data_IF_257998112707
#
_entry.id   IF_257998112707
#
_cell.length_a   1.000
_cell.length_b   1.000
_cell.length_c   1.000
_cell.angle_alpha   90.00
_cell.angle_beta   90.00
_cell.angle_gamma   90.00
#
_symmetry.space_group_name_H-M   'P 1'
#
loop_
_entity.id
_entity.type
_entity.pdbx_description
1 polymer ?
#
# COMPACT_ATOMS: atom_id res chain seq x y z
N UNK A 1 -37.01 38.94 36.20
CA UNK A 1 -37.67 38.15 35.04
C UNK A 1 -36.59 37.30 35.03
N UNK A 2 -36.43 35.98 35.15
CA UNK A 2 -35.15 34.53 35.31
C UNK A 2 -35.95 33.79 34.58
N UNK A 3 -35.68 33.33 33.11
CA UNK A 3 -36.04 32.54 32.52
C UNK A 3 -35.06 31.00 32.37
N UNK A 4 -35.38 30.47 33.13
CA UNK A 4 -34.22 29.28 33.75
C UNK A 4 -34.53 28.37 31.71
N UNK A 5 -33.43 28.20 31.34
CA UNK A 5 -33.70 27.06 29.81
C UNK A 5 -32.97 25.40 30.48
N UNK A 6 -33.70 24.67 30.46
CA UNK A 6 -33.18 23.31 30.94
C UNK A 6 -33.19 22.77 29.33
N UNK A 7 -31.61 22.35 29.53
CA UNK A 7 -31.12 21.86 28.44
C UNK A 7 -31.73 19.91 28.44
N UNK A 8 -32.30 19.48 27.96
CA UNK A 8 -32.69 17.79 27.67
C UNK A 8 -31.31 17.66 26.83
N UNK A 9 -30.47 16.83 27.61
CA UNK A 9 -29.76 15.94 26.61
C UNK A 9 -30.63 14.55 26.47
N UNK A 10 -30.80 14.19 25.25
CA UNK A 10 -31.50 12.88 24.81
C UNK A 10 -29.71 12.12 24.53
N UNK A 11 -29.48 10.85 25.01
CA UNK A 11 -28.67 9.92 25.30
C UNK A 11 -29.62 8.95 24.43
N UNK A 12 -28.80 9.14 22.99
CA UNK A 12 -29.43 8.12 22.69
C UNK A 12 -28.55 6.68 22.78
N UNK A 13 -28.78 6.03 23.44
CA UNK A 13 -28.06 4.18 23.88
C UNK A 13 -28.71 3.61 22.07
N UNK A 14 -26.65 3.75 21.52
CA UNK A 14 -26.92 3.03 20.48
C UNK A 14 -26.59 1.38 21.12
N UNK A 15 -27.27 0.53 21.01
CA UNK A 15 -26.87 -1.02 21.42
C UNK A 15 -26.20 -1.17 20.25
N UNK A 16 -24.73 -1.22 20.62
CA UNK A 16 -23.77 -2.08 19.79
C UNK A 16 -24.30 -3.49 19.87
N UNK A 17 -25.41 -4.31 19.76
CA UNK A 17 -25.24 -5.86 18.77
C UNK A 17 -23.89 -6.28 18.51
N UNK A 18 -23.37 -6.99 19.93
CA UNK A 18 -21.79 -8.02 19.58
C UNK A 18 -22.11 -8.34 18.89
N UNK A 19 -22.02 -8.53 17.54
CA UNK A 19 -21.69 -9.65 16.49
C UNK A 19 -20.84 -11.22 17.07
N UNK A 20 -21.77 -11.93 17.16
CA UNK A 20 -21.30 -12.97 17.91
C UNK A 20 -20.38 -13.31 16.33
N UNK A 21 -19.77 -14.29 17.19
CA UNK A 21 -18.46 -14.56 15.82
C UNK A 21 -19.20 -15.99 15.02
N UNK A 22 -19.50 -15.68 13.80
CA UNK A 22 -20.00 -16.95 13.03
C UNK A 22 -19.66 -18.11 13.35
N UNK A 23 -18.69 -18.21 13.74
CA UNK A 23 -17.85 -19.40 13.78
C UNK A 23 -17.02 -19.87 15.23
N UNK A 24 -18.48 -19.87 16.35
CA UNK A 24 -18.11 -19.80 17.68
C UNK A 24 -18.25 -21.35 17.99
N UNK A 25 -18.95 -22.27 17.16
CA UNK A 25 -19.72 -23.32 16.96
C UNK A 25 -18.44 -24.13 16.15
N UNK A 26 -17.49 -23.39 15.58
CA UNK A 26 -16.62 -24.51 14.34
C UNK A 26 -17.55 -24.51 13.23
N UNK A 27 -18.72 -24.18 12.75
CA UNK A 27 -19.31 -24.21 11.50
C UNK A 27 -19.99 -23.32 11.49
N UNK A 28 -20.58 -22.63 10.08
CA UNK A 28 -21.45 -21.68 9.99
C UNK A 28 -22.44 -21.91 8.95
N UNK A 29 -23.53 -21.21 8.89
CA UNK A 29 -24.15 -21.14 7.41
C UNK A 29 -23.92 -20.32 6.47
N UNK A 30 -23.29 -18.85 7.00
CA UNK A 30 -23.04 -17.73 6.89
C UNK A 30 -21.67 -17.32 7.44
N UNK A 31 -21.19 -16.02 6.56
CA UNK A 31 -19.79 -15.66 7.36
C UNK A 31 -19.92 -14.12 7.42
N UNK A 32 -20.19 -13.27 8.01
CA UNK A 32 -20.38 -11.55 7.82
C UNK A 32 -18.88 -10.71 8.62
N UNK A 33 -18.97 -9.94 7.83
CA UNK A 33 -17.18 -9.34 7.93
C UNK A 33 -17.22 -8.27 7.11
N UNK A 34 -17.37 -6.78 7.48
CA UNK A 34 -17.16 -5.43 6.90
C UNK A 34 -18.41 -4.72 6.14
N UNK A 35 -19.25 -5.57 6.42
CA UNK A 35 -20.49 -5.52 6.21
C UNK A 35 -20.88 -6.16 4.70
N UNK A 36 -19.86 -7.12 4.63
CA UNK A 36 -20.34 -8.48 3.42
C UNK A 36 -20.66 -9.42 4.03
N UNK A 37 -21.21 -9.93 3.48
CA UNK A 37 -22.01 -11.63 4.08
C UNK A 37 -22.04 -12.40 2.99
N UNK A 38 -21.37 -13.89 3.16
CA UNK A 38 -21.33 -14.68 2.57
C UNK A 38 -22.22 -15.88 3.12
N UNK A 39 -23.40 -16.22 2.22
CA UNK A 39 -24.05 -16.95 2.61
C UNK A 39 -24.01 -18.43 1.53
N UNK A 40 -24.18 -19.53 2.38
CA UNK A 40 -24.09 -20.92 1.98
C UNK A 40 -25.09 -21.63 1.92
N UNK A 41 -25.23 -22.75 1.08
CA UNK A 41 -25.83 -23.83 0.99
C UNK A 41 -26.58 -24.34 2.49
N UNK A 42 -25.61 -24.84 3.25
CA UNK A 42 -25.66 -25.46 4.38
C UNK A 42 -24.69 -25.03 5.26
N UNK A 43 -24.47 -25.52 6.95
CA UNK A 43 -23.08 -25.06 7.51
C UNK A 43 -21.94 -25.82 6.72
N UNK A 44 -20.98 -25.40 7.31
CA UNK A 44 -19.46 -25.61 6.67
C UNK A 44 -18.81 -25.16 7.96
N UNK A 45 -17.82 -26.06 8.10
CA UNK A 45 -16.19 -25.67 9.16
C UNK A 45 -15.91 -24.54 8.97
N UNK A 46 -15.40 -23.84 9.66
CA UNK A 46 -14.98 -22.26 9.53
C UNK A 46 -14.71 -22.29 10.97
N UNK A 47 -13.93 -20.84 10.32
CA UNK A 47 -12.68 -20.25 11.71
C UNK A 47 -12.02 -18.98 11.11
N UNK A 48 -11.28 -18.44 11.62
CA UNK A 48 -10.50 -17.50 11.50
C UNK A 48 -9.16 -17.86 11.28
N UNK A 49 -8.24 -17.07 10.55
CA UNK A 49 -6.78 -16.69 10.44
C UNK A 49 -6.22 -15.53 11.38
N UNK A 50 -5.13 -15.87 11.91
CA UNK A 50 -4.40 -14.43 13.05
C UNK A 50 -4.89 -13.33 12.44
N UNK A 51 -4.93 -12.90 11.16
CA UNK A 51 -5.43 -11.37 10.64
C UNK A 51 -6.41 -11.00 11.35
N UNK A 52 -7.57 -12.21 11.37
CA UNK A 52 -9.20 -11.95 11.70
C UNK A 52 -9.79 -12.43 10.58
N UNK A 53 -9.37 -12.42 9.48
CA UNK A 53 -10.17 -12.99 8.32
C UNK A 53 -10.97 -14.70 8.09
N UNK A 54 -11.24 -14.53 7.70
CA UNK A 54 -12.20 -15.97 7.74
C UNK A 54 -11.50 -17.45 6.83
N UNK A 55 -11.80 -18.70 6.92
CA UNK A 55 -11.63 -19.84 6.08
C UNK A 55 -12.97 -20.56 6.24
N UNK A 56 -13.26 -20.94 5.18
CA UNK A 56 -14.04 -22.04 5.30
C UNK A 56 -13.67 -23.47 4.59
N UNK A 57 -14.03 -24.69 5.28
CA UNK A 57 -13.58 -25.89 4.37
C UNK A 57 -14.65 -26.91 4.13
N UNK A 58 -14.99 -27.63 3.32
CA UNK A 58 -15.97 -28.68 2.78
C UNK A 58 -15.81 -29.17 4.16
N UNK A 59 -17.45 -30.36 3.82
CA UNK A 59 -17.52 -30.94 4.68
C UNK A 59 -17.28 -32.18 4.59
N UNK A 60 -16.80 -32.59 3.46
CA UNK A 60 -16.15 -33.96 2.90
C UNK A 60 -14.75 -33.58 2.35
N UNK A 61 -13.76 -34.78 2.70
CA UNK A 61 -12.74 -34.28 1.47
C UNK A 61 -12.79 -34.43 0.14
N UNK A 62 -12.04 -33.44 -0.59
CA UNK A 62 -12.31 -33.32 -2.07
C UNK A 62 -13.24 -32.89 -2.50
N UNK A 63 -14.29 -32.37 -1.36
CA UNK A 63 -15.50 -31.48 -1.45
C UNK A 63 -15.46 -29.91 -2.23
N UNK A 64 -16.50 -29.40 -2.26
CA UNK A 64 -16.49 -27.84 -2.32
C UNK A 64 -17.74 -26.86 -1.49
N UNK A 65 -16.74 -26.29 -1.28
CA UNK A 65 -18.05 -24.66 -0.70
C UNK A 65 -19.28 -24.19 -1.68
N UNK A 66 -19.99 -24.68 -1.64
CA UNK A 66 -20.83 -23.69 -2.07
C UNK A 66 -21.93 -22.71 -1.60
N UNK A 67 -21.40 -21.02 -2.31
CA UNK A 67 -21.43 -20.09 -1.82
C UNK A 67 -23.04 -19.45 -2.77
N UNK A 68 -24.43 -19.77 -1.78
CA UNK A 68 -25.39 -19.04 -2.55
C UNK A 68 -25.87 -18.12 -2.75
N UNK A 69 -25.65 -16.94 -1.76
CA UNK A 69 -25.41 -15.63 -2.05
C UNK A 69 -24.57 -14.68 -1.60
N UNK A 70 -24.66 -13.40 -1.59
CA UNK A 70 -23.74 -12.15 -1.17
C UNK A 70 -24.30 -11.32 -1.17
N UNK A 71 -24.11 -10.75 0.20
CA UNK A 71 -24.70 -8.99 0.25
C UNK A 71 -23.29 -8.31 0.63
N UNK A 72 -23.96 -6.92 0.22
CA UNK A 72 -25.25 -6.37 -0.92
C UNK A 72 -24.53 -7.45 -1.87
N UNK A 73 -25.66 -7.74 -2.45
CA UNK A 73 -26.10 -8.51 -3.63
C UNK A 73 -25.18 -7.68 -5.05
N UNK A 74 -24.53 -8.58 -6.23
CA UNK A 74 -24.14 -8.15 -7.32
C UNK A 74 -25.19 -7.59 -8.23
N UNK A 75 -25.28 -5.94 -8.99
CA UNK A 75 -26.22 -5.62 -9.48
C UNK A 75 -26.28 -5.67 -10.51
N UNK A 76 -25.31 -6.47 -11.06
CA UNK A 76 -24.91 -6.61 -12.67
C UNK A 76 -23.86 -5.70 -13.03
N UNK A 77 -23.78 -4.65 -12.52
CA UNK A 77 -22.77 -3.43 -12.17
C UNK A 77 -21.64 -3.05 -11.22
N UNK A 78 -22.84 -3.15 -9.64
CA UNK A 78 -21.88 -2.82 -8.56
C UNK A 78 -22.12 -4.32 -8.15
N UNK A 79 -21.06 -3.97 -6.65
CA UNK A 79 -20.89 -4.95 -5.77
C UNK A 79 -20.39 -6.20 -5.87
N UNK A 80 -20.03 -6.16 -7.33
CA UNK A 80 -19.28 -7.66 -7.56
C UNK A 80 -18.20 -7.72 -6.93
N UNK A 81 -17.79 -9.42 -7.18
CA UNK A 81 -16.86 -10.21 -6.09
C UNK A 81 -15.82 -10.97 -7.24
N UNK A 82 -14.73 -11.65 -7.07
CA UNK A 82 -14.22 -12.29 -8.19
C UNK A 82 -13.94 -13.62 -7.24
N UNK A 83 -13.54 -14.80 -7.81
CA UNK A 83 -13.12 -16.30 -7.43
C UNK A 83 -11.17 -15.79 -7.77
N UNK A 84 -10.45 -15.91 -7.01
CA UNK A 84 -9.03 -16.05 -7.35
C UNK A 84 -8.46 -15.10 -8.24
N UNK A 85 -8.71 -13.51 -7.82
CA UNK A 85 -8.41 -12.28 -8.85
C UNK A 85 -6.95 -12.54 -9.24
N UNK A 86 -6.63 -12.41 -10.56
CA UNK A 86 -5.19 -13.13 -11.50
C UNK A 86 -4.64 -12.32 -12.64
N UNK A 87 -5.94 -11.33 -13.08
CA UNK A 87 -5.78 -10.61 -14.10
C UNK A 87 -5.32 -8.99 -13.53
N UNK A 88 -3.44 -8.16 -13.99
CA UNK A 88 -3.42 -6.78 -12.93
C UNK A 88 -4.46 -5.74 -14.13
N UNK A 89 -5.14 -5.90 -14.97
CA UNK A 89 -5.99 -4.82 -15.70
C UNK A 89 -7.45 -4.73 -15.39
N UNK A 90 -7.92 -6.09 -15.48
CA UNK A 90 -9.72 -6.17 -15.88
C UNK A 90 -9.67 -7.09 -14.50
N UNK A 91 -11.16 -6.15 -14.20
CA UNK A 91 -12.01 -6.95 -12.68
C UNK A 91 -13.48 -6.67 -12.66
N UNK A 92 -13.73 -7.65 -11.89
CA UNK A 92 -15.17 -7.38 -11.69
C UNK A 92 -16.26 -7.04 -10.58
N UNK A 93 -15.39 -6.02 -9.57
CA UNK A 93 -16.20 -5.14 -8.77
C UNK A 93 -17.24 -3.90 -9.01
N UNK A 94 -16.32 -2.94 -9.86
CA UNK A 94 -17.91 -2.08 -9.84
C UNK A 94 -17.38 -1.90 -11.78
N UNK A 95 -18.55 -1.11 -12.55
CA UNK A 95 -18.60 -0.75 -13.77
C UNK A 95 -17.95 0.63 -13.78
N UNK A 96 -17.96 1.17 -13.28
CA UNK A 96 -17.38 2.58 -13.16
C UNK A 96 -15.81 2.30 -12.86
N UNK A 97 -15.07 1.30 -12.33
CA UNK A 97 -13.83 1.56 -12.25
C UNK A 97 -12.92 0.82 -13.72
N UNK A 98 -12.02 2.05 -14.74
CA UNK A 98 -11.40 1.24 -15.77
C UNK A 98 -10.82 -0.55 -15.93
N UNK A 99 -10.87 -0.98 -16.71
CA UNK A 99 -11.38 -2.35 -16.83
C UNK A 99 -12.02 -3.53 -16.59
N UNK A 100 -13.32 -2.80 -16.09
CA UNK A 100 -14.75 -3.73 -15.06
C UNK A 100 -14.73 -4.62 -16.36
N UNK A 101 -14.54 -5.89 -16.14
CA UNK A 101 -15.31 -6.73 -17.42
C UNK A 101 -16.47 -7.84 -16.15
N UNK A 102 -17.69 -7.84 -16.80
CA UNK A 102 -18.95 -8.46 -16.26
C UNK A 102 -18.64 -10.43 -15.89
N UNK A 103 -18.00 -10.71 -16.90
CA UNK A 103 -17.39 -12.04 -16.95
C UNK A 103 -16.85 -12.52 -15.53
N UNK A 104 -15.71 -11.44 -15.34
CA UNK A 104 -14.91 -11.88 -14.22
C UNK A 104 -15.91 -11.93 -12.84
N UNK A 105 -17.20 -11.87 -12.64
CA UNK A 105 -18.00 -12.01 -11.63
C UNK A 105 -18.53 -13.24 -12.24
N UNK A 106 -18.45 -14.13 -11.02
CA UNK A 106 -18.74 -15.93 -11.31
C UNK A 106 -20.30 -15.88 -11.34
N UNK A 107 -21.28 -16.69 -11.42
CA UNK A 107 -22.23 -16.33 -11.53
C UNK A 107 -22.75 -17.36 -9.52
N UNK A 108 -23.27 -17.26 -9.39
CA UNK A 108 -24.48 -17.24 -8.02
C UNK A 108 -25.82 -18.87 -8.60
N UNK A 109 -25.51 -19.92 -7.65
CA UNK A 109 -24.95 -20.56 -6.64
C UNK A 109 -23.30 -21.12 -7.20
N UNK A 110 -22.18 -20.49 -6.73
CA UNK A 110 -20.92 -20.69 -6.74
C UNK A 110 -20.38 -21.65 -5.76
N UNK A 111 -19.97 -22.76 -7.18
CA UNK A 111 -19.32 -23.96 -6.45
C UNK A 111 -17.65 -24.09 -5.78
N UNK A 112 -17.40 -23.01 -4.91
CA UNK A 112 -15.53 -23.09 -5.03
C UNK A 112 -14.54 -24.11 -4.17
N UNK A 113 -13.68 -24.36 -5.20
CA UNK A 113 -13.29 -25.48 -5.14
C UNK A 113 -12.29 -25.22 -3.81
N UNK A 114 -11.59 -25.98 -3.31
CA UNK A 114 -10.30 -25.83 -2.24
C UNK A 114 -9.27 -24.84 -2.73
N UNK A 115 -8.31 -23.65 -2.15
CA UNK A 115 -8.00 -22.83 -2.29
C UNK A 115 -7.88 -21.98 -3.00
N UNK A 116 -8.97 -21.48 -2.98
CA UNK A 116 -9.73 -20.36 -3.42
C UNK A 116 -9.78 -19.11 -2.47
N UNK A 117 -9.65 -17.91 -2.75
CA UNK A 117 -9.83 -17.07 -2.49
C UNK A 117 -11.13 -16.00 -2.86
N UNK A 118 -12.09 -16.00 -2.46
CA UNK A 118 -13.31 -15.00 -2.72
C UNK A 118 -13.37 -13.74 -2.62
N UNK A 119 -12.81 -12.63 -3.48
CA UNK A 119 -12.50 -11.73 -3.18
C UNK A 119 -14.21 -10.49 -3.45
N UNK A 120 -14.86 -10.10 -2.26
CA UNK A 120 -16.13 -9.17 -2.67
C UNK A 120 -15.46 -7.87 -2.35
N UNK A 121 -16.25 -6.83 -3.03
CA UNK A 121 -16.46 -5.51 -2.77
C UNK A 121 -17.49 -5.30 -2.55
N UNK A 122 -17.98 -4.01 -1.90
CA UNK A 122 -18.99 -3.30 -1.68
C UNK A 122 -18.62 -1.67 -2.56
N UNK A 123 -19.73 -1.44 -3.26
CA UNK A 123 -19.31 0.00 -4.42
C UNK A 123 -19.96 1.15 -3.59
N UNK A 124 -18.98 2.27 -3.29
CA UNK A 124 -19.20 3.20 -2.81
C UNK A 124 -20.72 4.23 -3.04
N UNK A 125 -21.64 4.18 -2.22
CA UNK A 125 -22.84 5.27 -2.13
C UNK A 125 -22.82 6.70 -2.80
N UNK A 126 -24.25 7.42 -3.85
CA UNK A 126 -23.94 8.27 -3.37
C UNK A 126 -23.29 9.30 -4.07
N UNK A 127 -23.11 10.53 -3.50
CA UNK A 127 -22.60 11.25 -3.89
C UNK A 127 -20.86 11.17 -4.08
N UNK A 128 -20.87 10.30 -3.17
CA UNK A 128 -19.24 9.76 -3.14
C UNK A 128 -18.87 8.86 -4.16
N UNK A 129 -19.56 8.22 -4.76
CA UNK A 129 -18.92 7.21 -5.83
C UNK A 129 -18.10 7.51 -6.69
N UNK A 130 -16.85 6.95 -6.38
CA UNK A 130 -15.07 7.64 -7.66
C UNK A 130 -15.77 8.80 -7.45
N UNK A 131 -15.91 9.43 -6.19
CA UNK A 131 -15.54 11.02 -5.99
C UNK A 131 -14.26 11.12 -5.07
N UNK A 132 -13.26 11.73 -5.18
CA UNK A 132 -12.24 11.69 -4.81
C UNK A 132 -12.23 12.54 -3.40
N UNK A 133 -11.81 12.20 -2.16
CA UNK A 133 -11.03 11.31 -1.80
C UNK A 133 -11.78 9.72 -1.64
N UNK A 134 -12.82 9.55 -2.25
CA UNK A 134 -13.67 8.58 -1.95
C UNK A 134 -13.36 7.82 -3.30
N UNK A 135 -12.98 6.66 -3.01
CA UNK A 135 -12.96 5.53 -4.73
C UNK A 135 -14.60 5.24 -5.23
N UNK A 136 -14.46 3.95 -6.14
CA UNK A 136 -15.37 3.31 -6.37
C UNK A 136 -16.07 2.64 -5.78
N UNK A 137 -14.99 1.97 -4.62
CA UNK A 137 -15.43 0.92 -3.55
C UNK A 137 -15.16 1.79 -2.23
N UNK A 138 -16.13 1.53 -1.21
CA UNK A 138 -16.10 1.55 -0.14
C UNK A 138 -15.16 0.28 0.93
N UNK A 139 -15.61 -0.98 0.36
CA UNK A 139 -15.09 -1.95 1.60
C UNK A 139 -14.70 -3.13 0.80
N UNK A 140 -13.70 -3.79 1.06
CA UNK A 140 -13.62 -5.17 0.39
C UNK A 140 -13.17 -6.30 1.42
N UNK A 141 -13.45 -7.87 1.39
CA UNK A 141 -13.44 -8.89 2.29
C UNK A 141 -12.98 -10.14 1.70
N UNK A 142 -12.39 -10.78 1.79
CA UNK A 142 -11.39 -12.29 1.53
C UNK A 142 -12.46 -13.19 2.42
N UNK A 143 -13.06 -13.95 1.73
CA UNK A 143 -12.98 -15.47 2.14
C UNK A 143 -12.22 -16.60 1.32
N UNK A 144 -11.82 -17.13 2.74
CA UNK A 144 -10.48 -18.35 1.90
C UNK A 144 -11.35 -19.84 2.04
N UNK A 145 -11.32 -20.18 0.95
CA UNK A 145 -11.96 -21.85 1.25
C UNK A 145 -10.69 -23.26 0.83
N UNK A 146 -10.75 -23.74 2.25
CA UNK A 146 -9.29 -24.31 1.90
C UNK A 146 -9.46 -25.79 2.45
N UNK A 147 -8.66 -26.61 1.85
CA UNK A 147 -8.94 -28.31 2.14
C UNK A 147 -9.35 -29.26 3.50
N UNK A 148 -8.49 -28.40 4.55
CA UNK A 148 -8.60 -28.25 5.83
C UNK A 148 -8.44 -27.27 7.07
N UNK A 149 -8.64 -27.07 8.13
CA UNK A 149 -8.77 -26.54 8.74
C UNK A 149 -7.59 -25.95 8.81
N UNK A 150 -6.57 -24.84 8.91
CA UNK A 150 -4.94 -24.04 8.61
C UNK A 150 -4.59 -24.45 10.17
N UNK A 151 -3.44 -24.62 10.58
CA UNK A 151 -2.50 -24.33 11.73
C UNK A 151 -3.07 -22.70 12.48
N UNK A 152 -2.92 -23.11 13.97
CA UNK A 152 -3.29 -22.24 14.63
C UNK A 152 -1.92 -21.05 14.32
N UNK A 153 -2.33 -19.91 14.37
CA UNK A 153 -1.72 -18.67 14.28
C UNK A 153 -1.01 -18.55 12.16
N UNK A 154 -1.69 -19.26 11.98
CA UNK A 154 -1.66 -19.35 10.32
C UNK A 154 -2.34 -17.82 9.95
N UNK A 155 -1.56 -17.11 9.06
CA UNK A 155 -1.75 -16.21 8.15
C UNK A 155 -2.80 -16.04 6.88
N UNK A 156 -3.57 -15.26 6.49
CA UNK A 156 -4.79 -15.96 5.32
C UNK A 156 -3.41 -15.82 4.17
N UNK A 157 -3.46 -17.09 3.44
CA UNK A 157 -3.01 -16.69 2.04
C UNK A 157 -3.24 -15.36 1.14
N UNK A 158 -2.10 -14.76 0.58
CA UNK A 158 -2.38 -13.82 -0.51
C UNK A 158 -3.80 -14.08 -1.24
N UNK A 159 -4.80 -12.83 -1.72
CA UNK A 159 -5.72 -13.10 -2.30
C UNK A 159 -5.63 -13.25 -3.80
N UNK A 160 -4.32 -12.51 -4.20
CA UNK A 160 -4.37 -12.72 -5.94
C UNK A 160 -3.52 -13.76 -6.12
N UNK A 161 -3.65 -14.18 -7.71
CA UNK A 161 -2.82 -15.21 -8.53
C UNK A 161 -3.47 -16.50 -7.98
N UNK A 162 -2.82 -17.53 -9.08
CA UNK A 162 -3.04 -18.44 -9.01
C UNK A 162 -2.72 -20.10 -7.82
N UNK A 163 -3.78 -20.43 -7.03
CA UNK A 163 -3.48 -21.26 -6.20
C UNK A 163 -2.73 -21.84 -5.65
N UNK A 164 -1.83 -22.24 -6.72
CA UNK A 164 -0.34 -23.22 -6.38
C UNK A 164 0.79 -22.18 -6.37
N UNK A 165 0.42 -20.46 -6.23
CA UNK A 165 1.31 -19.67 -5.61
C UNK A 165 0.86 -19.04 -4.02
N UNK A 166 0.09 -19.44 -3.89
CA UNK A 166 -0.91 -19.09 -2.62
C UNK A 166 -0.50 -19.82 -1.06
N UNK A 167 0.83 -19.46 -0.42
CA UNK A 167 1.19 -19.86 0.33
C UNK A 167 1.13 -19.56 1.84
N UNK A 168 0.67 -20.08 3.09
CA UNK A 168 0.36 -20.35 4.07
C UNK A 168 1.31 -20.21 4.50
N UNK A 169 1.45 -18.73 5.61
CA UNK A 169 2.60 -18.70 6.69
C UNK A 169 2.18 -18.70 7.88
N UNK A 170 3.38 -19.08 8.69
CA UNK A 170 2.71 -18.82 10.83
C UNK A 170 3.18 -17.82 11.13
N UNK A 171 2.27 -17.04 11.79
CA UNK A 171 3.02 -16.27 13.41
C UNK A 171 3.76 -16.45 13.98
N UNK A 172 3.75 -17.89 14.43
CA UNK A 172 4.42 -18.19 15.03
C UNK A 172 6.16 -18.77 15.15
N UNK A 173 6.37 -18.34 13.73
CA UNK A 173 7.79 -18.43 13.24
C UNK A 173 8.06 -16.98 12.92
N UNK A 174 7.89 -15.82 13.05
CA UNK A 174 8.25 -14.07 12.73
C UNK A 174 9.46 -14.26 13.58
N UNK A 175 10.46 -13.55 12.82
CA UNK A 175 11.88 -12.48 13.29
C UNK A 175 11.01 -11.49 13.94
N UNK A 176 10.70 -11.89 15.43
CA UNK A 176 10.19 -10.55 16.20
C UNK A 176 11.58 -9.61 16.77
N UNK A 177 12.60 -10.72 17.22
CA UNK A 177 13.70 -10.23 17.47
C UNK A 177 14.62 -9.72 16.83
N UNK A 178 13.79 -9.71 15.42
CA UNK A 178 14.62 -8.36 14.74
C UNK A 178 14.09 -6.61 14.83
N UNK A 179 13.23 -7.02 15.66
CA UNK A 179 12.62 -5.37 15.55
C UNK A 179 13.28 -4.69 16.39
N UNK A 180 13.74 -3.60 16.11
CA UNK A 180 14.09 -2.41 17.01
C UNK A 180 13.48 -2.17 18.50
N UNK A 181 14.00 -1.25 19.29
CA UNK A 181 13.27 -0.78 20.41
C UNK A 181 13.83 0.42 20.38
N UNK A 182 13.91 1.30 20.45
CA UNK A 182 13.60 2.39 20.54
C UNK A 182 12.91 3.07 21.40
N UNK A 183 12.98 4.55 22.08
CA UNK A 183 12.56 5.23 22.72
C UNK A 183 11.29 6.05 21.99
N UNK A 184 10.48 6.02 22.35
CA UNK A 184 9.00 6.95 21.22
C UNK A 184 9.57 8.74 21.34
N UNK A 185 8.99 9.27 19.90
CA UNK A 185 9.31 10.25 19.82
C UNK A 185 8.06 10.82 20.13
N UNK A 186 7.89 12.60 19.69
CA UNK A 186 6.53 13.56 19.82
C UNK A 186 5.73 12.87 18.57
N UNK A 187 4.82 13.16 18.30
CA UNK A 187 3.63 12.68 17.41
C UNK A 187 3.53 11.48 17.54
N UNK A 188 3.79 10.43 17.88
CA UNK A 188 4.04 8.70 18.20
C UNK A 188 3.05 8.34 18.11
N UNK A 189 1.89 8.14 16.43
CA UNK A 189 0.92 7.23 16.16
C UNK A 189 0.65 5.93 17.31
N UNK A 190 -0.99 6.25 17.68
CA UNK A 190 -1.08 4.56 18.62
C UNK A 190 -1.18 3.83 17.68
N UNK A 191 -0.91 2.72 18.28
CA UNK A 191 -1.13 1.02 17.65
C UNK A 191 -2.12 0.73 17.29
N UNK A 192 -3.19 1.29 17.76
CA UNK A 192 -4.88 1.04 17.46
C UNK A 192 -5.00 1.79 16.20
N UNK A 193 -4.77 3.02 16.18
CA UNK A 193 -4.99 3.84 14.91
C UNK A 193 -3.90 2.89 13.03
N UNK A 194 -2.86 1.93 13.73
CA UNK A 194 -2.58 1.33 12.65
C UNK A 194 -2.90 0.30 12.43
N UNK A 195 -3.61 -0.26 13.40
CA UNK A 195 -4.06 -1.54 13.26
C UNK A 195 -5.39 -1.26 12.58
N UNK A 196 -6.32 -0.63 12.99
CA UNK A 196 -7.21 0.20 11.78
C UNK A 196 -6.63 0.00 10.81
N UNK A 197 -6.01 0.52 9.95
CA UNK A 197 -5.39 1.24 8.51
C UNK A 197 -5.43 -0.16 7.92
N UNK A 198 -4.43 -1.14 8.53
CA UNK A 198 -4.23 -2.16 7.49
C UNK A 198 -4.84 -3.57 8.06
N UNK A 199 -6.15 -3.52 9.09
CA UNK A 199 -7.03 -4.82 9.43
C UNK A 199 -7.97 -4.94 8.22
N UNK A 200 -7.75 -4.65 7.33
CA UNK A 200 -8.95 -4.74 6.08
C UNK A 200 -7.81 -5.08 4.54
N UNK A 201 -8.44 -5.83 3.77
CA UNK A 201 -7.39 -6.32 2.94
C UNK A 201 -6.86 -5.23 2.02
N UNK A 202 -5.69 -5.53 1.51
CA UNK A 202 -5.23 -4.01 0.44
C UNK A 202 -5.39 -4.44 -1.07
N UNK A 203 -6.44 -4.46 -1.16
CA UNK A 203 -7.09 -4.24 -2.84
C UNK A 203 -6.58 -3.07 -3.61
N UNK A 204 -5.52 -3.86 -4.55
CA UNK A 204 -4.96 -3.03 -5.00
C UNK A 204 -3.72 -3.62 -6.77
N UNK A 205 -4.62 -4.93 -6.98
CA UNK A 205 -4.25 -5.80 -8.53
C UNK A 205 -4.18 -5.06 -9.50
N UNK A 206 -4.55 -3.69 -9.64
CA UNK A 206 -5.01 -3.08 -10.84
C UNK A 206 -3.83 -2.58 -11.54
N UNK A 207 -3.19 -2.66 -12.26
CA UNK A 207 -2.41 -1.52 -13.16
C UNK A 207 -2.64 -0.53 -13.95
N UNK A 208 -1.95 0.45 -13.82
CA UNK A 208 -2.54 1.95 -14.17
C UNK A 208 -3.05 2.96 -13.51
N UNK A 209 -2.96 4.01 -13.73
CA UNK A 209 -3.54 5.25 -12.73
C UNK A 209 -4.82 5.24 -12.71
N UNK A 210 -5.94 4.29 -13.20
CA UNK A 210 -7.13 4.11 -12.57
C UNK A 210 -7.39 2.83 -11.45
N UNK A 211 -6.25 2.44 -11.24
CA UNK A 211 -5.83 1.53 -9.87
C UNK A 211 -6.29 2.10 -8.88
N UNK A 212 -6.03 3.74 -8.81
CA UNK A 212 -6.77 4.05 -7.22
C UNK A 212 -8.50 4.36 -6.94
N UNK A 213 -9.08 3.99 -8.13
CA UNK A 213 -10.61 3.77 -8.05
C UNK A 213 -10.71 2.30 -7.58
N UNK A 214 -9.68 1.47 -7.63
CA UNK A 214 -10.16 0.29 -6.92
C UNK A 214 -10.17 0.00 -5.74
N UNK A 215 -8.71 1.49 -5.12
CA UNK A 215 -9.01 1.00 -3.35
C UNK A 215 -10.18 0.96 -2.82
N UNK A 216 -10.73 -0.16 -2.25
CA UNK A 216 -11.78 0.44 -1.30
C UNK A 216 -11.34 1.81 -0.16
N UNK A 217 -11.96 2.83 -0.04
CA UNK A 217 -11.56 3.99 0.67
C UNK A 217 -11.33 3.87 2.17
N UNK A 218 -12.43 2.55 2.83
CA UNK A 218 -11.98 1.93 3.83
C UNK A 218 -10.78 1.24 4.52
N UNK A 219 -9.98 0.53 3.39
CA UNK A 219 -9.28 -0.68 3.15
C UNK A 219 -8.11 0.41 3.04
N UNK A 220 -7.72 1.00 2.21
CA UNK A 220 -6.47 1.08 1.36
C UNK A 220 -7.33 2.32 0.99
N UNK A 221 -5.95 3.77 1.33
CA UNK A 221 -6.06 5.41 0.81
C UNK A 221 -6.13 5.31 -1.30
N UNK A 222 -6.50 6.09 -1.32
CA UNK A 222 -6.71 6.40 -3.00
C UNK A 222 -5.24 6.45 -3.51
N UNK A 223 -4.73 7.32 -3.02
CA UNK A 223 -3.06 8.32 -3.52
C UNK A 223 -1.91 7.52 -3.06
N UNK A 224 -0.77 7.18 -4.04
CA UNK A 224 0.37 6.37 -3.17
C UNK A 224 1.05 6.83 -2.00
N UNK A 225 1.34 8.18 -2.29
CA UNK A 225 1.71 9.44 -1.20
C UNK A 225 1.39 8.53 0.32
N UNK A 226 0.11 8.81 0.12
CA UNK A 226 -0.79 8.87 1.44
C UNK A 226 -0.24 6.93 2.04
N UNK A 227 -0.46 5.91 1.12
CA UNK A 227 0.19 4.86 1.41
C UNK A 227 1.42 4.64 1.33
N UNK A 228 2.50 5.14 0.97
CA UNK A 228 3.97 5.24 1.15
C UNK A 228 4.26 5.58 2.87
N UNK A 229 3.63 6.72 3.27
CA UNK A 229 3.65 7.51 4.50
C UNK A 229 2.86 6.37 5.48
N UNK A 230 1.67 5.65 5.46
CA UNK A 230 0.87 5.14 6.26
C UNK A 230 1.87 3.94 6.36
N UNK A 231 2.41 3.20 5.18
CA UNK A 231 3.56 2.02 5.66
C UNK A 231 5.03 1.93 5.89
N UNK A 232 5.73 3.47 6.09
CA UNK A 232 6.64 3.58 6.01
C UNK A 232 6.64 3.97 8.19
N UNK A 233 5.27 4.91 8.24
CA UNK A 233 4.84 5.04 9.67
C UNK A 233 4.82 3.98 10.66
N UNK A 234 4.24 2.62 9.90
CA UNK A 234 3.66 1.58 10.80
C UNK A 234 4.85 0.96 11.10
N UNK A 235 5.97 1.10 9.85
CA UNK A 235 7.16 -0.33 10.35
C UNK A 235 8.07 0.72 10.95
N UNK A 236 8.21 2.28 11.23
CA UNK A 236 8.76 3.20 12.16
C UNK A 236 8.22 2.62 13.60
N UNK A 237 7.04 2.72 13.50
CA UNK A 237 6.34 2.61 14.83
C UNK A 237 6.21 1.17 16.13
N UNK A 238 6.46 0.15 14.99
CA UNK A 238 6.62 -1.67 15.57
C UNK A 238 8.22 -1.43 16.01
N UNK A 239 8.93 0.11 15.39
CA UNK A 239 10.44 -0.38 16.31
C UNK A 239 10.74 0.25 17.26
N UNK A 240 9.90 1.00 17.98
CA UNK A 240 10.04 1.67 19.40
C UNK A 240 9.83 0.25 19.98
N UNK A 241 10.06 1.32 21.45
CA UNK A 241 9.80 0.11 22.92
C UNK A 241 8.95 -0.52 23.68
N UNK A 242 7.45 -0.42 22.89
CA UNK A 242 6.22 -0.94 23.30
C UNK A 242 6.84 -2.38 23.68
N UNK A 243 6.17 -2.90 24.57
CA UNK A 243 5.99 -4.64 24.89
C UNK A 243 5.80 -5.13 23.54
N UNK A 244 6.52 -5.93 23.04
CA UNK A 244 5.96 -6.99 21.69
C UNK A 244 4.32 -7.46 21.86
N UNK A 245 3.70 -7.94 22.98
CA UNK A 245 2.72 -8.09 23.33
C UNK A 245 1.22 -7.27 22.68
N UNK A 246 1.87 -6.15 22.59
CA UNK A 246 0.92 -4.99 22.58
C UNK A 246 1.05 -4.32 20.68
N UNK A 247 2.67 -4.22 20.31
CA UNK A 247 2.85 -4.71 19.14
C UNK A 247 2.10 -5.56 17.94
N UNK A 248 2.28 -6.83 18.74
CA UNK A 248 1.63 -8.21 17.54
C UNK A 248 0.45 -7.66 17.04
N UNK A 249 -0.53 -7.04 17.37
CA UNK A 249 -1.83 -7.23 16.05
C UNK A 249 -1.47 -6.04 15.28
N UNK A 250 -0.49 -4.80 15.71
CA UNK A 250 -0.27 -4.12 14.36
C UNK A 250 0.80 -4.81 13.22
N UNK A 251 1.68 -5.72 14.10
CA UNK A 251 2.73 -6.81 13.22
C UNK A 251 1.94 -7.63 12.37
N UNK A 252 0.91 -8.25 13.12
CA UNK A 252 -0.01 -9.28 11.99
C UNK A 252 -0.64 -8.32 10.66
N UNK A 253 -1.40 -7.35 11.47
CA UNK A 253 -1.71 -6.83 9.94
C UNK A 253 -0.96 -6.40 8.95
N UNK A 254 0.14 -5.61 9.37
CA UNK A 254 1.23 -4.87 8.80
C UNK A 254 1.92 -6.37 7.60
N UNK A 255 2.57 -7.74 8.30
CA UNK A 255 2.80 -8.65 7.70
C UNK A 255 1.92 -9.08 7.00
N UNK A 256 1.08 -8.94 7.07
CA UNK A 256 -0.91 -9.78 6.02
C UNK A 256 -0.96 -8.23 5.12
N UNK A 257 -0.73 -7.50 4.65
CA UNK A 257 -0.78 -6.49 3.81
C UNK A 257 0.91 -6.57 3.02
N UNK A 258 1.73 -6.95 3.50
CA UNK A 258 2.98 -7.39 3.04
C UNK A 258 2.68 -9.23 2.12
N UNK A 259 1.98 -9.96 2.65
CA UNK A 259 1.61 -11.38 2.18
C UNK A 259 0.41 -10.53 0.55
N UNK A 260 -0.32 -10.07 1.12
CA UNK A 260 -1.42 -9.54 -0.21
C UNK A 260 -0.33 -9.10 -1.00
N UNK A 261 0.38 -7.93 -0.97
CA UNK A 261 1.44 -7.06 -1.68
C UNK A 261 2.60 -7.93 -2.35
N UNK A 262 2.55 -9.08 -1.81
CA UNK A 262 4.06 -10.10 -2.57
C UNK A 262 3.09 -10.96 -3.58
N UNK A 263 1.77 -11.71 -3.01
CA UNK A 263 0.95 -12.16 -4.09
C UNK A 263 0.67 -11.81 -5.07
N UNK A 264 0.21 -10.46 -5.64
CA UNK A 264 0.24 -9.07 -6.31
C UNK A 264 1.39 -9.11 -7.56
N UNK A 265 2.62 -8.92 -6.72
CA UNK A 265 3.76 -8.93 -7.26
C UNK A 265 4.32 -10.10 -7.91
N UNK A 266 4.02 -11.32 -7.00
CA UNK A 266 4.32 -12.87 -7.64
C UNK A 266 3.47 -13.04 -8.38
N UNK A 267 2.45 -12.30 -8.76
CA UNK A 267 0.87 -12.96 -9.96
C UNK A 267 1.44 -11.96 -11.28
N UNK A 268 2.62 -11.18 -10.85
CA UNK A 268 2.89 -10.40 -12.45
C UNK A 268 2.20 -9.18 -12.11
N UNK A 269 1.83 -8.26 -10.91
CA UNK A 269 1.48 -7.31 -10.43
C UNK A 269 2.77 -6.19 -10.95
N UNK A 270 2.30 -4.72 -11.76
CA UNK A 270 3.59 -4.11 -11.15
C UNK A 270 3.39 -2.40 -10.72
N UNK A 271 3.75 -1.82 -9.92
CA UNK A 271 3.29 -0.16 -9.50
C UNK A 271 4.66 0.67 -10.07
N UNK A 272 4.66 0.57 -11.39
CA UNK A 272 5.46 1.66 -12.15
C UNK A 272 5.55 2.92 -11.53
N UNK A 273 6.98 3.56 -12.27
CA UNK A 273 6.94 5.30 -11.92
C UNK A 273 5.55 5.83 -12.85
N UNK A 274 4.53 6.66 -11.53
CA UNK A 274 3.65 7.48 -12.68
C UNK A 274 3.64 8.61 -11.02
N UNK A 275 4.77 9.43 -11.01
CA UNK A 275 4.37 10.55 -10.01
C UNK A 275 4.25 9.81 -8.39
N UNK A 276 3.08 10.31 -7.95
CA UNK A 276 2.86 9.74 -6.27
C UNK A 276 2.55 8.68 -6.20
N UNK A 277 1.57 7.87 -7.66
CA UNK A 277 0.19 6.81 -7.72
C UNK A 277 0.90 5.16 -6.94
N UNK A 278 2.44 5.46 -7.50
CA UNK A 278 2.49 3.39 -7.38
C UNK A 278 3.81 3.80 -6.36
N UNK A 279 3.91 4.28 -5.66
CA UNK A 279 5.02 4.20 -4.36
C UNK A 279 4.25 3.70 -2.95
N UNK A 280 4.99 2.78 -2.10
CA UNK A 280 4.67 2.31 -1.33
C UNK A 280 4.34 0.77 -0.53
N UNK A 281 4.55 0.31 -1.50
CA UNK A 281 3.66 -1.27 -1.67
C UNK A 281 5.52 -1.55 -1.55
N UNK A 282 6.40 -1.46 -2.05
CA UNK A 282 7.63 -2.62 -1.47
C UNK A 282 7.78 -2.60 -0.60
N UNK A 283 7.90 -2.14 0.39
CA UNK A 283 8.21 -1.81 1.61
C UNK A 283 7.41 -2.61 2.54
N UNK A 284 6.05 -3.12 2.00
CA UNK A 284 5.36 -4.37 3.20
C UNK A 284 5.69 -5.59 2.96
N UNK A 285 6.51 -5.30 1.53
CA UNK A 285 6.66 -6.51 0.94
C UNK A 285 7.98 -6.90 1.57
N UNK A 286 8.76 -6.17 1.50
CA UNK A 286 10.39 -6.27 1.78
C UNK A 286 10.22 -7.07 3.49
N UNK A 287 9.32 -5.94 4.43
CA UNK A 287 9.24 -6.33 5.66
C UNK A 287 8.75 -7.58 6.11
N UNK A 288 7.67 -8.05 5.33
CA UNK A 288 7.09 -9.19 5.32
C UNK A 288 7.99 -10.36 4.78
N UNK A 289 9.28 -10.08 3.86
CA UNK A 289 9.90 -11.29 3.59
C UNK A 289 11.02 -11.51 4.49
N UNK A 290 11.58 -10.08 5.67
CA UNK A 290 11.96 -10.80 6.62
C UNK A 290 11.42 -11.39 7.70
N UNK A 291 10.35 -10.74 8.27
CA UNK A 291 9.91 -11.19 9.42
C UNK A 291 9.05 -12.82 9.13
N UNK A 292 9.04 -13.25 8.42
CA UNK A 292 8.51 -14.52 7.87
C UNK A 292 9.53 -15.38 7.44
N UNK A 293 11.07 -15.06 7.39
CA UNK A 293 11.95 -15.34 7.11
C UNK A 293 12.26 -16.09 5.69
N UNK A 294 11.51 -15.35 4.19
CA UNK A 294 11.18 -15.97 3.00
C UNK A 294 12.29 -15.38 2.41
N UNK A 295 13.36 -15.98 1.92
CA UNK A 295 14.39 -15.73 1.25
C UNK A 295 14.08 -15.37 -0.45
N UNK A 296 13.23 -16.30 -0.77
CA UNK A 296 12.24 -15.87 -2.40
C UNK A 296 11.87 -15.19 -2.90
N UNK A 297 11.24 -14.26 -1.52
CA UNK A 297 10.61 -12.46 -1.45
C UNK A 297 11.60 -11.89 -1.80
N UNK A 298 12.31 -12.07 -0.75
CA UNK A 298 13.96 -11.06 -0.89
C UNK A 298 14.81 -11.10 -2.35
N UNK A 299 15.26 -12.33 -2.37
CA UNK A 299 15.47 -12.37 -4.05
C UNK A 299 14.86 -12.23 -5.01
N UNK A 300 13.29 -12.36 -5.47
CA UNK A 300 12.56 -11.66 -5.96
C UNK A 300 12.92 -9.94 -6.09
N UNK A 301 12.65 -9.57 -5.03
CA UNK A 301 12.49 -8.13 -4.54
C UNK A 301 13.48 -7.57 -5.42
N UNK A 302 15.18 -8.22 -5.05
CA UNK A 302 16.68 -7.03 -5.02
C UNK A 302 16.34 -7.42 -6.90
N UNK A 303 15.68 -8.36 -7.63
CA UNK A 303 15.60 -8.19 -9.45
C UNK A 303 14.82 -7.35 -9.84
N UNK A 304 14.31 -6.43 -9.27
CA UNK A 304 12.81 -5.58 -9.35
C UNK A 304 14.09 -4.77 -10.66
N UNK A 305 13.30 -4.77 -11.41
CA UNK A 305 13.23 -3.83 -12.61
C UNK A 305 13.16 -2.42 -11.82
N UNK A 306 13.57 -1.29 -12.42
CA UNK A 306 12.87 0.22 -12.35
C UNK A 306 11.64 0.54 -12.26
N UNK A 307 11.25 -0.39 -13.53
CA UNK A 307 9.27 -0.46 -14.15
C UNK A 307 8.57 -1.64 -13.15
N UNK A 308 8.75 -1.89 -11.90
CA UNK A 308 8.20 -2.82 -11.11
C UNK A 308 7.34 -1.70 -10.07
N UNK A 309 8.26 -1.15 -9.34
CA UNK A 309 7.94 -0.38 -7.60
C UNK A 309 8.58 1.13 -8.56
N UNK A 310 7.56 2.23 -8.50
CA UNK A 310 7.79 3.52 -8.26
C UNK A 310 9.03 3.85 -7.37
N UNK A 311 9.34 3.66 -6.69
CA UNK A 311 10.67 3.87 -5.73
C UNK A 311 11.61 3.63 -6.62
N UNK A 312 11.83 2.84 -7.02
CA UNK A 312 12.90 2.42 -8.09
C UNK A 312 13.25 3.51 -9.43
N UNK A 313 11.69 3.68 -9.88
CA UNK A 313 11.79 4.06 -11.60
C UNK A 313 12.07 5.40 -11.18
N UNK A 314 11.49 6.37 -10.39
CA UNK A 314 11.75 7.68 -10.49
C UNK A 314 12.99 8.59 -9.28
N UNK A 315 13.93 7.65 -10.11
CA UNK A 315 15.13 7.88 -9.73
C UNK A 315 16.18 7.55 -10.36
N UNK A 316 18.17 7.95 -10.61
CA UNK A 316 18.93 7.60 -11.16
C UNK A 316 19.71 8.14 -10.71
N UNK A 317 20.82 7.79 -10.89
CA UNK A 317 22.15 8.42 -10.71
C UNK A 317 22.54 9.33 -12.01
N UNK A 318 22.58 10.30 -11.87
CA UNK A 318 23.30 11.28 -13.20
C UNK A 318 24.89 11.57 -12.49
N UNK A 319 25.83 10.72 -14.02
CA UNK A 319 26.99 10.79 -14.41
C UNK A 319 27.70 12.73 -14.35
N UNK A 320 26.19 13.12 -15.54
CA UNK A 320 26.79 14.88 -15.31
C UNK A 320 26.77 15.38 -13.99
N UNK A 321 25.88 15.41 -13.10
CA UNK A 321 25.99 15.58 -11.52
C UNK A 321 26.74 15.31 -10.91
N UNK A 322 27.16 13.94 -10.96
CA UNK A 322 27.59 12.87 -10.03
C UNK A 322 26.95 12.74 -8.69
N UNK A 323 25.38 12.82 -9.04
CA UNK A 323 24.79 12.64 -7.56
C UNK A 323 23.21 11.86 -8.14
N UNK A 324 22.99 11.57 -7.31
CA UNK A 324 21.69 10.85 -7.16
C UNK A 324 20.20 11.82 -7.94
N UNK A 325 19.74 12.12 -8.84
CA UNK A 325 18.59 12.79 -9.14
C UNK A 325 17.11 12.33 -9.34
N UNK A 326 16.43 12.75 -9.07
CA UNK A 326 14.73 12.50 -9.10
C UNK A 326 14.07 12.88 -10.65
N UNK A 327 13.33 12.28 -11.07
CA UNK A 327 12.51 12.27 -12.42
C UNK A 327 12.30 10.59 -13.00
N UNK A 328 11.86 10.59 -14.06
CA UNK A 328 11.47 9.51 -14.80
C UNK A 328 12.30 10.09 -16.20
N UNK A 329 12.72 8.89 -16.65
CA UNK A 329 12.83 9.03 -18.80
C UNK A 329 11.88 8.96 -19.22
N UNK A 330 11.30 10.41 -20.07
CA UNK A 330 10.59 10.95 -20.76
C UNK A 330 11.31 11.09 -22.53
N UNK A 331 9.87 11.14 -22.71
CA UNK A 331 10.67 12.29 -24.59
C UNK A 331 10.75 13.59 -23.87
N UNK A 332 11.79 14.20 -24.44
CA UNK A 332 12.12 15.50 -24.31
C UNK A 332 11.19 16.84 -24.27
N UNK A 333 10.28 16.32 -25.18
CA UNK A 333 9.21 17.56 -25.40
C UNK A 333 8.45 17.51 -24.72
N UNK A 334 8.05 16.84 -23.46
CA UNK A 334 7.12 16.41 -22.71
C UNK A 334 7.86 17.42 -21.20
N UNK A 335 9.32 17.28 -21.31
CA UNK A 335 10.10 18.07 -20.54
C UNK A 335 9.82 19.45 -20.37
N UNK A 336 9.90 19.73 -21.94
CA UNK A 336 10.54 21.40 -22.66
C UNK A 336 8.76 21.59 -22.41
N UNK A 337 7.69 21.10 -22.40
CA UNK A 337 6.14 21.21 -22.73
C UNK A 337 5.76 22.00 -21.79
N UNK A 338 6.49 20.68 -20.38
CA UNK A 338 5.78 21.10 -18.62
C UNK A 338 6.88 22.64 -18.32
N UNK A 339 8.24 22.81 -18.55
CA UNK A 339 9.02 23.15 -17.70
C UNK A 339 8.43 24.47 -18.46
N UNK A 340 8.02 25.22 -19.92
CA UNK A 340 8.32 26.36 -20.61
C UNK A 340 7.16 27.00 -20.27
N UNK A 341 6.09 26.11 -19.97
CA UNK A 341 4.44 26.11 -20.04
C UNK A 341 4.17 26.54 -17.78
N UNK A 342 5.13 26.40 -17.38
CA UNK A 342 4.71 26.28 -15.88
C UNK A 342 4.27 25.27 -15.93
N UNK A 343 3.70 23.87 -16.27
CA UNK A 343 3.35 22.33 -15.68
C UNK A 343 1.62 22.61 -16.43
N UNK A 344 1.32 23.52 -17.19
CA UNK A 344 -0.19 23.78 -18.00
C UNK A 344 0.01 22.22 -18.85
N UNK A 345 1.15 22.10 -19.67
CA UNK A 345 1.09 20.88 -20.60
C UNK A 345 2.48 20.25 -19.99
N UNK A 346 2.58 18.90 -20.76
CA UNK A 346 3.14 18.21 -20.97
C UNK A 346 3.67 17.33 -18.81
N UNK A 347 4.53 16.54 -19.07
CA UNK A 347 4.35 15.51 -17.92
C UNK A 347 5.23 15.62 -16.59
N UNK A 348 4.75 16.07 -15.34
CA UNK A 348 5.25 16.73 -14.19
C UNK A 348 6.15 15.32 -13.24
N UNK A 349 6.65 14.97 -14.15
CA UNK A 349 7.89 13.89 -13.10
C UNK A 349 8.83 13.43 -14.32
N UNK A 350 8.83 13.53 -15.48
CA UNK A 350 10.10 13.88 -16.41
C UNK A 350 11.26 14.27 -15.57
N UNK A 351 12.56 13.57 -15.77
CA UNK A 351 13.99 13.80 -15.30
C UNK A 351 14.53 14.82 -16.42
N UNK A 352 15.20 15.96 -15.51
CA UNK A 352 16.11 16.44 -16.94
C UNK A 352 17.08 15.68 -17.92
N UNK A 353 16.36 16.10 -19.28
CA UNK A 353 17.72 15.28 -20.61
C UNK A 353 18.29 15.81 -20.43
N UNK A 354 19.02 16.57 -19.90
CA UNK A 354 20.70 16.57 -19.46
C UNK A 354 21.73 16.16 -18.38
N UNK A 355 20.44 15.41 -17.46
CA UNK A 355 20.73 15.17 -16.18
C UNK A 355 21.48 16.22 -15.23
N UNK A 356 21.67 17.59 -15.35
CA UNK A 356 22.46 18.01 -14.28
C UNK A 356 20.96 18.27 -12.74
N UNK A 357 20.20 18.67 -13.34
CA UNK A 357 19.36 18.78 -12.10
C UNK A 357 18.58 18.05 -11.54
N UNK A 358 17.87 18.27 -10.46
CA UNK A 358 16.17 17.78 -9.96
C UNK A 358 15.55 18.70 -9.26
N UNK A 359 14.04 19.49 -9.14
CA UNK A 359 13.83 20.30 -9.06
C UNK A 359 13.62 21.59 -10.00
N UNK A 360 12.39 22.49 -9.80
CA UNK A 360 12.05 23.42 -10.57
C UNK A 360 11.10 22.95 -11.65
N UNK A 361 11.03 23.34 -12.49
CA UNK A 361 9.34 22.97 -13.09
C UNK A 361 10.15 21.72 -14.34
N UNK A 362 9.92 19.93 -14.18
CA UNK A 362 8.68 19.79 -13.85
C UNK A 362 8.84 19.21 -11.99
N UNK A 363 9.82 18.75 -11.74
CA UNK A 363 10.07 18.30 -9.99
C UNK A 363 9.35 19.22 -9.52
N UNK A 364 8.96 20.41 -9.02
CA UNK A 364 8.82 20.69 -8.08
C UNK A 364 7.16 20.66 -7.93
N UNK A 365 6.63 19.92 -8.76
CA UNK A 365 5.14 19.61 -8.99
C UNK A 365 5.52 17.54 -8.19
N UNK A 366 5.46 16.83 -8.50
CA UNK A 366 5.52 15.26 -8.20
C UNK A 366 6.59 14.95 -7.23
N UNK A 367 7.74 15.96 -7.17
CA UNK A 367 8.89 15.55 -6.54
C UNK A 367 8.73 16.09 -4.98
N UNK A 368 7.81 17.27 -5.04
CA UNK A 368 7.40 18.23 -3.98
C UNK A 368 6.45 17.44 -3.42
N UNK A 369 5.35 17.57 -4.26
CA UNK A 369 4.14 17.12 -3.59
C UNK A 369 3.65 15.80 -3.13
N UNK A 370 4.79 14.86 -3.62
CA UNK A 370 3.98 13.46 -3.83
C UNK A 370 5.02 12.05 -3.29
N UNK A 371 6.45 12.36 -3.66
CA UNK A 371 7.33 11.51 -3.89
C UNK A 371 8.28 11.32 -2.31
N UNK A 372 9.49 12.67 -2.73
CA UNK A 372 10.64 12.62 -1.84
C UNK A 372 10.83 12.54 -0.43
N UNK A 373 9.39 13.39 0.38
CA UNK A 373 9.59 13.69 1.35
C UNK A 373 8.47 12.54 2.14
N UNK A 374 7.70 11.98 0.88
CA UNK A 374 6.97 10.38 1.73
C UNK A 374 7.47 9.44 2.12
N UNK A 375 8.99 9.50 0.85
CA UNK A 375 9.66 8.20 0.98
C UNK A 375 10.61 8.10 2.54
N UNK A 376 10.47 9.65 3.07
CA UNK A 376 11.40 9.57 4.11
C UNK A 376 11.42 8.59 5.44
N UNK A 377 9.78 8.09 5.64
CA UNK A 377 9.17 6.93 6.71
C UNK A 377 9.82 5.68 6.39
N UNK A 378 10.21 5.43 4.81
CA UNK A 378 10.29 4.11 4.05
C UNK A 378 12.12 3.99 3.87
N UNK A 379 12.13 5.11 3.95
CA UNK A 379 13.63 5.19 4.18
C UNK A 379 14.43 4.74 5.40
N UNK A 380 13.99 5.45 6.61
CA UNK A 380 14.29 5.34 7.56
C UNK A 380 14.17 4.03 8.10
N UNK A 381 12.99 3.45 8.07
CA UNK A 381 12.81 2.23 8.44
C UNK A 381 13.74 0.99 7.51
N UNK A 382 14.35 1.80 6.32
CA UNK A 382 15.50 0.55 5.89
C UNK A 382 16.96 0.98 6.54
N UNK A 383 17.49 2.21 6.77
CA UNK A 383 18.22 2.54 7.13
C UNK A 383 17.96 2.21 8.94
N UNK A 384 17.16 1.99 9.56
CA UNK A 384 17.39 1.05 11.35
C UNK A 384 16.72 -0.29 11.05
N UNK A 385 16.79 -0.86 10.33
CA UNK A 385 16.66 -2.30 10.16
C UNK A 385 17.53 -2.96 8.93
N UNK A 386 18.83 -3.24 8.70
CA UNK A 386 19.23 -3.57 8.10
C UNK A 386 18.75 -4.64 7.17
N UNK A 387 18.25 -5.99 7.84
CA UNK A 387 17.74 -6.63 6.87
C UNK A 387 16.56 -6.43 5.67
N UNK A 388 15.97 -5.46 6.50
CA UNK A 388 14.81 -5.01 5.71
C UNK A 388 16.03 -4.08 4.32
N UNK A 389 16.41 -3.08 4.64
CA UNK A 389 17.38 -2.45 3.62
C UNK A 389 17.95 -3.62 2.50
N UNK A 390 18.63 -4.83 3.16
CA UNK A 390 18.75 -6.10 2.04
C UNK A 390 17.93 -6.30 1.67
N UNK A 391 16.78 -6.65 1.97
CA UNK A 391 15.61 -6.86 1.16
C UNK A 391 14.81 -6.30 0.02
N UNK A 392 14.83 -5.02 0.48
CA UNK A 392 14.33 -3.57 -0.06
C UNK A 392 15.17 -3.50 -1.30
N UNK A 393 16.63 -3.25 -1.11
CA UNK A 393 17.67 -3.44 -2.40
C UNK A 393 17.86 -2.21 -2.90
N UNK A 394 17.68 -0.45 -2.37
CA UNK A 394 17.19 -0.06 -3.97
C UNK A 394 18.49 1.39 -2.75
N UNK A 395 19.72 1.01 -3.18
CA UNK A 395 20.62 2.03 -2.63
C UNK A 395 20.79 3.30 -2.89
N UNK A 396 19.79 3.53 -4.21
CA UNK A 396 19.77 4.96 -4.92
C UNK A 396 18.60 5.85 -4.20
N UNK A 397 17.85 5.49 -4.26
CA UNK A 397 16.84 5.55 -3.17
C UNK A 397 17.06 6.20 -2.03
N UNK A 398 17.59 5.27 -1.11
CA UNK A 398 18.06 5.65 -0.10
C UNK A 398 19.42 6.96 0.33
N UNK A 399 20.07 7.12 -1.17
CA UNK A 399 21.35 8.22 -1.27
C UNK A 399 19.87 9.19 -1.51
N UNK A 400 19.08 9.20 -2.45
CA UNK A 400 18.17 10.14 -2.98
C UNK A 400 17.62 11.46 -1.25
N UNK A 401 17.10 10.19 -0.82
CA UNK A 401 16.25 10.77 0.24
C UNK A 401 17.43 11.74 1.57
N UNK A 402 18.19 11.01 1.33
CA UNK A 402 19.07 11.40 2.62
C UNK A 402 19.61 12.83 1.61
N UNK A 403 19.89 12.44 0.71
CA UNK A 403 20.22 14.06 -0.09
C UNK A 403 19.27 15.33 0.02
N UNK A 404 17.88 14.69 -0.40
CA UNK A 404 16.53 15.57 -0.29
C UNK A 404 16.48 16.19 0.92
N UNK A 405 16.47 15.60 2.20
CA UNK A 405 16.36 15.82 3.62
C UNK A 405 17.46 16.88 4.00
N UNK A 406 18.83 16.44 3.33
CA UNK A 406 19.95 17.76 3.88
C UNK A 406 20.23 18.60 2.83
N UNK A 407 20.00 18.07 2.09
CA UNK A 407 19.97 19.58 0.58
C UNK A 407 18.77 20.02 -0.10
N UNK A 408 17.72 19.23 -0.47
CA UNK A 408 16.68 19.26 -1.09
C UNK A 408 16.82 19.71 -2.71
N UNK A 409 16.42 20.62 -3.57
CA UNK A 409 16.09 20.30 -4.67
C UNK A 409 17.49 21.01 -5.25
N UNK A 410 18.16 20.09 -6.20
CA UNK A 410 19.45 20.30 -7.10
C UNK A 410 19.38 20.51 -8.49
N UNK A 411 19.73 22.29 -7.96
CA UNK A 411 19.38 23.26 -9.48
C UNK A 411 20.47 23.70 -10.12
N UNK A 412 22.05 23.80 -9.04
CA UNK A 412 22.88 24.41 -9.47
C UNK A 412 23.87 23.41 -9.47
N UNK A 413 25.01 23.47 -10.11
CA UNK A 413 25.27 23.86 -11.38
C UNK A 413 23.89 23.13 -12.30
N UNK A 414 23.52 24.28 -13.27
CA UNK A 414 23.15 24.12 -14.21
C UNK A 414 23.72 24.82 -16.06
N UNK A 415 24.48 24.10 -16.55
CA UNK A 415 24.99 25.26 -18.05
C UNK A 415 23.76 25.72 -18.94
N UNK A 416 22.83 24.95 -19.00
CA UNK A 416 21.79 25.28 -20.02
C UNK A 416 20.51 26.38 -19.39
N UNK A 417 19.92 27.10 -20.00
CA UNK A 417 18.68 27.92 -20.09
C UNK A 417 17.68 27.32 -20.39
N UNK A 418 16.53 28.36 -19.75
CA UNK A 418 15.16 27.86 -19.96
C UNK A 418 14.48 28.29 -21.21
N UNK A 419 14.96 27.15 -22.33
CA UNK A 419 14.51 27.32 -23.81
C UNK A 419 14.30 25.98 -24.49
N UNK A 420 13.30 25.54 -25.25
CA UNK A 420 13.38 24.70 -25.59
C UNK A 420 14.97 23.82 -26.51
N UNK A 421 14.87 22.67 -26.02
CA UNK A 421 15.70 22.16 -26.42
C UNK A 421 17.16 22.66 -25.75
N UNK A 422 17.08 23.30 -24.44
CA UNK A 422 18.62 23.76 -23.83
C UNK A 422 19.68 24.37 -24.64
N UNK A 423 19.75 25.60 -24.90
CA UNK A 423 20.98 26.50 -25.15
C UNK A 423 22.05 26.48 -23.80
N UNK A 424 23.04 26.63 -23.91
CA UNK A 424 23.77 27.05 -23.19
C UNK A 424 23.76 28.24 -22.91
N UNK A 425 23.69 28.84 -21.21
CA UNK A 425 23.65 29.91 -21.04
C UNK A 425 23.30 30.06 -19.42
N UNK A 426 22.49 31.31 -18.77
CA UNK A 426 21.74 31.20 -17.26
C UNK A 426 21.42 29.80 -17.14
N UNK A 427 21.40 29.09 -15.52
CA UNK A 427 20.99 28.17 -15.22
C UNK A 427 19.23 28.11 -15.50
N UNK A 428 18.56 27.30 -15.60
CA UNK A 428 17.10 27.20 -15.46
C UNK A 428 16.18 27.59 -14.38
N UNK A 429 16.53 26.95 -13.52
CA UNK A 429 15.94 27.03 -11.87
C UNK A 429 16.76 27.66 -10.82
N UNK A 430 17.64 28.63 -11.10
CA UNK A 430 18.80 28.89 -9.53
C UNK A 430 17.96 28.84 -8.75
N UNK A 431 16.45 30.18 -8.73
CA UNK A 431 15.84 30.06 -7.61
C UNK A 431 15.57 29.48 -6.56
N UNK A 432 15.22 27.53 -6.92
CA UNK A 432 15.39 26.17 -6.54
C UNK A 432 16.03 25.59 -5.76
N UNK A 433 17.48 25.99 -6.15
CA UNK A 433 18.19 25.55 -5.11
C UNK A 433 18.57 25.40 -3.58
N UNK A 434 19.04 24.09 -2.93
CA UNK A 434 18.13 24.01 -1.59
C UNK A 434 17.30 23.80 -1.41
N UNK A 435 16.35 24.39 -2.21
CA UNK A 435 14.85 24.78 -1.45
C UNK A 435 14.21 23.71 -0.79
N UNK A 436 13.39 23.73 -0.08
CA UNK A 436 12.31 22.39 0.39
C UNK A 436 13.31 21.26 1.15
N UNK A 437 14.72 21.81 1.52
CA UNK A 437 15.16 20.54 2.20
C UNK A 437 14.42 20.06 3.67
N UNK A 438 14.33 19.21 3.35
CA UNK A 438 13.45 18.12 4.39
C UNK A 438 11.64 18.43 4.37
N UNK A 439 11.51 19.03 3.38
CA UNK A 439 10.08 19.61 3.71
C UNK A 439 9.62 19.21 1.85
N UNK A 440 8.28 18.88 2.17
CA UNK A 440 7.28 18.37 0.96
C UNK A 440 5.94 17.84 1.48
N UNK A 441 4.81 17.63 1.04
CA UNK A 441 4.02 17.23 1.50
C UNK A 441 3.43 15.76 1.10
N UNK A 442 2.39 15.41 1.80
CA UNK A 442 2.16 13.89 2.48
C UNK A 442 2.97 13.76 3.40
N UNK A 443 3.71 14.71 4.14
CA UNK A 443 4.66 14.30 5.22
C UNK A 443 4.26 13.98 6.66
N UNK A 444 4.68 12.86 7.37
CA UNK A 444 4.91 12.48 8.55
C UNK A 444 5.05 13.28 9.67
N UNK A 445 5.01 13.79 10.71
CA UNK A 445 5.36 14.79 11.82
C UNK A 445 6.05 13.74 12.36
N UNK A 446 5.55 12.65 12.74
CA UNK A 446 6.26 10.99 13.55
C UNK A 446 7.10 10.54 12.75
N UNK A 447 7.05 10.39 11.38
CA UNK A 447 8.30 10.29 10.47
C UNK A 447 9.38 11.30 10.73
N UNK A 448 9.35 12.76 10.60
CA UNK A 448 9.76 13.85 10.85
C UNK A 448 10.71 13.34 12.16
N UNK A 449 10.08 13.64 13.27
CA UNK A 449 10.64 13.64 14.73
C UNK A 449 11.29 12.09 14.69
N UNK A 450 10.83 11.05 14.15
CA UNK A 450 11.75 9.74 14.18
C UNK A 450 13.00 9.94 13.59
N UNK A 451 13.19 10.71 12.43
CA UNK A 451 14.34 10.50 11.20
C UNK A 451 15.22 11.76 12.10
N UNK A 452 14.92 12.75 12.84
CA UNK A 452 15.70 14.17 13.60
C UNK A 452 16.70 13.23 15.12
N UNK A 453 15.66 12.37 15.28
CA UNK A 453 16.20 11.65 16.37
C UNK A 453 17.34 10.25 16.14
N UNK A 454 16.96 9.69 15.23
CA UNK A 454 17.57 8.19 15.27
C UNK A 454 18.36 8.26 13.78
N UNK A 455 17.63 9.00 13.25
CA UNK A 455 19.13 8.92 11.24
C UNK A 455 20.35 8.34 11.61
N UNK A 456 20.69 9.31 12.45
CA UNK A 456 22.27 10.04 12.62
C UNK A 456 22.88 8.50 13.60
N UNK A 457 22.35 7.41 13.90
CA UNK A 457 22.05 6.01 14.80
C UNK A 457 22.35 4.92 13.74
N UNK A 458 21.46 5.25 12.83
CA UNK A 458 21.63 4.42 12.00
C UNK A 458 23.12 3.21 11.35
N UNK A 459 22.92 2.15 11.20
CA UNK A 459 24.19 1.64 10.95
C UNK A 459 24.25 1.92 9.10
N UNK A 460 25.93 1.37 8.99
CA UNK A 460 26.18 1.38 7.73
C UNK A 460 25.77 0.01 7.20
N UNK A 461 25.08 -0.16 6.52
CA UNK A 461 24.85 -1.46 6.00
C UNK A 461 25.38 -1.63 4.58
N UNK A 462 25.80 -2.91 4.59
CA UNK A 462 26.19 -3.51 3.33
C UNK A 462 25.87 -4.95 3.18
N UNK A 463 24.83 -4.73 1.78
CA UNK A 463 24.13 -6.29 1.57
C UNK A 463 24.81 -7.44 1.26
N UNK A 464 24.90 -8.72 1.54
CA UNK A 464 24.92 -9.53 0.57
C UNK A 464 24.88 -9.83 -1.16
#
# INVERSE_FOLDING_TARGET
>A
MKIQLFLFVIIAIVAISAQTDPCATGQASSISQWGITFNFDKAYPCGKFVNGDYWVTPTTAGGKVVISSMLPAFTGTRNGWMANPNHPLNHGFDSEIGGWTASMVPALPYSASVNTSIVKAISEAGANHCNQPYTCLSTAAVLTVLAAPPPTGSFRPGYYGLPVNKKIYSSLNMQTALLPSFAPVADTPTLASLVTRFERVQLDHKKDWTGRDLHPHLNLPDYGSIIASDTGDAVLRLMLNDPLSAKMPLLIQYVQAGIDYWSMYNGGVTWPVDGGIFIGRKLPIAFAAVMLNDSAISAKLKLAGTQSFGEDGQIYYSTNASMVLWGQECDPDDYWDCALTGAAQGTKDCRDPFGYIDGGIPGDLYQMCCTSQTWKATVLSQRLMPKVQCAFNSPLLLTYVDRWVSSGAHTLPDPYSLQRGGVLGPSRFPQFNGKSANDGYYSSSFAYNMWATYRATAPVTTCP
#
